data_IF_159865558207
#
_entry.id   IF_159865558207
#
_cell.length_a   1.000
_cell.length_b   1.000
_cell.length_c   1.000
_cell.angle_alpha   90.00
_cell.angle_beta   90.00
_cell.angle_gamma   90.00
#
_symmetry.space_group_name_H-M   'P 1'
#
loop_
_entity.id
_entity.type
_entity.pdbx_description
1 polymer ?
#
# COMPACT_ATOMS: atom_id res chain seq x y z
N UNK A 1 7.06 60.22 30.04
CA UNK A 1 6.19 59.71 29.20
C UNK A 1 7.40 57.82 28.64
N UNK A 2 6.49 56.89 29.35
CA UNK A 2 7.90 55.92 28.25
C UNK A 2 6.94 55.05 27.40
N UNK A 3 7.15 55.12 26.20
CA UNK A 3 6.60 54.33 25.00
C UNK A 3 7.06 52.70 25.42
N UNK A 4 5.73 51.60 25.23
CA UNK A 4 5.77 50.24 25.22
C UNK A 4 6.68 50.04 23.51
N UNK A 5 7.52 48.98 24.15
CA UNK A 5 8.23 48.19 23.10
C UNK A 5 7.46 47.04 22.40
N UNK A 6 7.10 47.20 21.15
CA UNK A 6 6.17 45.98 20.80
C UNK A 6 7.34 45.13 20.00
N UNK A 7 7.12 44.29 20.80
CA UNK A 7 6.76 42.43 20.93
C UNK A 7 6.64 41.79 19.55
N UNK A 8 7.53 42.02 18.17
CA UNK A 8 7.79 40.97 16.97
C UNK A 8 7.79 39.58 17.71
N UNK A 9 6.41 39.17 17.01
CA UNK A 9 6.22 37.19 17.30
C UNK A 9 6.95 37.64 15.77
N UNK A 10 7.90 36.72 15.78
CA UNK A 10 8.43 35.81 14.56
C UNK A 10 7.57 34.48 14.67
N UNK A 11 6.51 34.21 13.64
CA UNK A 11 5.85 33.33 13.66
C UNK A 11 6.85 32.05 12.82
N UNK A 12 7.10 31.07 13.71
CA UNK A 12 8.09 29.78 13.12
C UNK A 12 6.90 29.46 12.04
N UNK A 13 7.26 29.40 10.33
CA UNK A 13 6.31 28.14 10.06
C UNK A 13 7.18 26.94 9.70
N UNK A 14 6.12 26.07 10.56
CA UNK A 14 7.02 24.85 10.57
C UNK A 14 6.64 23.98 9.32
N UNK A 15 7.35 24.24 8.41
CA UNK A 15 7.43 23.22 7.20
C UNK A 15 7.06 22.05 7.04
N UNK A 16 6.13 21.40 7.52
CA UNK A 16 6.14 20.14 7.69
C UNK A 16 6.49 19.80 5.93
N UNK A 17 7.63 19.24 5.67
CA UNK A 17 8.20 18.23 4.87
C UNK A 17 7.37 17.16 4.58
N UNK A 18 6.61 16.54 3.39
CA UNK A 18 5.50 15.76 3.60
C UNK A 18 6.51 14.30 3.72
N UNK A 19 6.37 13.19 4.52
CA UNK A 19 7.82 11.99 4.51
C UNK A 19 7.44 11.40 3.21
N UNK A 20 8.61 11.34 2.48
CA UNK A 20 8.55 10.58 1.01
C UNK A 20 8.47 9.33 1.74
N UNK A 21 6.75 8.85 1.44
CA UNK A 21 6.45 7.62 1.45
C UNK A 21 6.79 6.87 0.37
N UNK A 22 7.55 5.64 0.43
CA UNK A 22 8.25 5.00 -0.68
C UNK A 22 7.23 3.93 -1.49
N UNK A 23 6.91 4.34 -2.60
CA UNK A 23 5.99 3.39 -3.81
C UNK A 23 6.45 2.61 -3.88
N UNK A 24 5.51 1.48 -4.15
CA UNK A 24 5.20 0.24 -3.96
C UNK A 24 6.31 -0.34 -5.44
N UNK A 25 6.91 -0.93 -5.84
CA UNK A 25 7.52 -1.79 -7.33
C UNK A 25 6.60 -2.09 -7.94
N UNK A 26 6.83 -1.65 -9.28
CA UNK A 26 5.93 -2.78 -10.49
C UNK A 26 6.50 -3.56 -10.63
N UNK A 27 6.20 -5.17 -10.62
CA UNK A 27 6.99 -5.84 -11.92
C UNK A 27 6.06 -6.78 -13.07
N UNK A 28 6.96 -7.25 -13.76
CA UNK A 28 6.73 -8.01 -15.32
C UNK A 28 4.78 -8.81 -14.60
N UNK A 29 3.79 -8.70 -14.98
CA UNK A 29 2.56 -10.05 -14.48
C UNK A 29 3.04 -11.20 -15.36
N UNK A 30 3.46 -12.48 -14.54
CA UNK A 30 3.89 -13.58 -14.41
C UNK A 30 2.79 -14.49 -14.48
N UNK A 31 2.09 -16.15 -15.41
CA UNK A 31 0.71 -16.16 -14.27
C UNK A 31 1.55 -17.77 -12.93
N UNK A 32 0.28 -17.50 -12.32
CA UNK A 32 0.49 -17.76 -11.35
C UNK A 32 0.64 -19.96 -10.52
N UNK A 33 0.94 -19.71 -9.72
CA UNK A 33 0.74 -20.89 -8.79
C UNK A 33 -0.29 -20.47 -7.54
N UNK A 34 -0.83 -21.88 -6.87
CA UNK A 34 -1.59 -21.50 -5.82
C UNK A 34 -1.11 -20.83 -4.60
N UNK A 35 -1.69 -19.17 -4.46
CA UNK A 35 -1.29 -18.31 -3.52
C UNK A 35 -2.13 -18.12 -2.35
N UNK A 36 -1.79 -17.14 -1.30
CA UNK A 36 -2.43 -17.16 0.36
C UNK A 36 -3.76 -15.99 -0.81
N UNK A 37 -4.96 -16.66 -0.25
CA UNK A 37 -6.24 -15.68 -0.47
C UNK A 37 -6.27 -14.50 -0.26
N UNK A 38 -6.98 -13.90 -0.40
CA UNK A 38 -7.53 -12.08 0.04
C UNK A 38 -8.82 -11.93 0.21
N UNK A 39 -9.28 -11.92 1.24
CA UNK A 39 -11.21 -11.40 1.34
C UNK A 39 -10.68 -9.70 0.89
N UNK A 40 -12.19 -9.17 0.88
CA UNK A 40 -12.82 -7.80 0.93
C UNK A 40 -13.56 -7.90 2.02
N UNK A 41 -12.69 -6.71 2.84
CA UNK A 41 -13.65 -5.92 4.14
C UNK A 41 -14.04 -5.03 3.93
N UNK A 42 -15.61 -4.40 4.05
CA UNK A 42 -16.31 -3.03 4.54
C UNK A 42 -16.81 -2.73 5.79
N UNK A 43 -16.12 -1.94 6.27
CA UNK A 43 -16.40 -2.26 8.08
C UNK A 43 -17.15 -0.82 7.80
N UNK A 44 -17.11 0.20 7.74
CA UNK A 44 -18.06 1.50 7.88
C UNK A 44 -18.59 2.06 6.30
N UNK A 45 -19.13 3.28 6.09
CA UNK A 45 -19.56 3.41 5.19
C UNK A 45 -18.63 4.01 3.87
N UNK A 46 -17.44 4.30 4.41
CA UNK A 46 -16.61 4.90 3.53
C UNK A 46 -15.26 4.11 3.39
N UNK A 47 -14.94 3.21 4.33
CA UNK A 47 -13.11 2.62 4.35
C UNK A 47 -13.66 1.31 4.30
N UNK A 48 -12.85 1.08 3.51
CA UNK A 48 -12.30 -0.82 2.55
C UNK A 48 -11.10 -1.28 2.90
N UNK A 49 -11.00 -2.53 3.19
CA UNK A 49 -9.41 -3.21 2.75
C UNK A 49 -9.73 -4.34 2.30
N UNK A 50 -8.65 -4.75 1.53
CA UNK A 50 -8.32 -6.03 1.52
C UNK A 50 -7.34 -6.44 2.42
N UNK A 51 -7.20 -7.77 2.64
CA UNK A 51 -6.71 -8.67 3.78
C UNK A 51 -6.50 -9.76 3.27
N UNK A 52 -4.93 -10.12 3.32
CA UNK A 52 -4.46 -11.21 3.79
C UNK A 52 -4.95 -12.49 4.51
N UNK A 53 -5.49 -13.47 3.63
CA UNK A 53 -6.10 -14.59 4.87
C UNK A 53 -5.26 -15.09 5.84
N UNK A 54 -4.02 -15.03 5.27
CA UNK A 54 -2.55 -15.36 6.04
C UNK A 54 -1.57 -14.20 6.03
N UNK A 55 -1.21 -14.03 7.23
CA UNK A 55 -0.62 -12.57 7.94
C UNK A 55 -1.06 -11.69 7.92
N UNK A 56 -0.38 -10.35 7.81
CA UNK A 56 -1.13 -8.89 8.27
C UNK A 56 -1.23 -8.06 6.78
N UNK A 57 -0.42 -8.70 5.68
CA UNK A 57 -0.69 -8.33 4.23
C UNK A 57 -2.20 -7.56 3.94
N UNK A 58 -1.90 -6.42 4.44
CA UNK A 58 -3.30 -5.75 3.60
C UNK A 58 -3.19 -4.64 2.59
N UNK A 59 -4.15 -4.29 1.58
CA UNK A 59 -4.37 -2.75 1.02
C UNK A 59 -5.66 -2.08 1.62
N UNK A 60 -5.07 -0.52 1.79
CA UNK A 60 -6.34 0.13 2.20
C UNK A 60 -7.08 1.20 0.92
N UNK A 61 -8.06 1.25 0.94
CA UNK A 61 -9.07 2.38 0.97
C UNK A 61 -7.76 3.69 -0.03
N UNK A 62 -7.26 4.32 0.82
CA UNK A 62 -6.46 5.32 1.30
C UNK A 62 -5.41 5.30 0.36
N UNK A 63 -5.03 4.00 -1.07
CA UNK A 63 -3.96 3.49 -1.61
C UNK A 63 -2.36 2.98 -0.85
N UNK A 64 -2.67 3.02 0.62
CA UNK A 64 -1.49 2.31 1.14
C UNK A 64 -1.53 0.43 0.88
N UNK A 65 -0.60 0.01 0.72
CA UNK A 65 -0.54 -1.43 0.91
C UNK A 65 0.89 -1.92 1.95
N UNK A 66 0.31 -2.67 2.99
CA UNK A 66 1.56 -3.51 3.42
C UNK A 66 1.67 -4.76 3.36
N UNK A 67 2.89 -4.96 3.14
CA UNK A 67 3.49 -6.80 2.68
C UNK A 67 4.38 -7.23 4.40
N UNK A 68 4.01 -8.66 4.57
CA UNK A 68 4.26 -9.36 5.43
C UNK A 68 5.17 -10.26 5.69
N UNK A 69 6.25 -10.10 4.77
CA UNK A 69 7.13 -11.40 4.64
C UNK A 69 7.82 -12.23 3.30
N UNK A 70 7.58 -13.23 2.77
CA UNK A 70 8.87 -13.72 2.40
C UNK A 70 7.78 -14.70 1.21
N UNK A 71 7.15 -14.46 0.59
CA UNK A 71 6.40 -15.06 -0.68
C UNK A 71 6.24 -16.32 -0.28
N UNK A 72 6.40 -17.34 0.70
CA UNK A 72 5.91 -18.97 1.05
C UNK A 72 4.74 -18.83 1.66
N UNK A 73 4.76 -18.30 2.83
CA UNK A 73 3.77 -18.52 4.04
C UNK A 73 2.88 -16.96 3.87
N UNK A 74 3.48 -15.86 3.62
CA UNK A 74 3.54 -14.41 3.86
C UNK A 74 3.65 -13.72 2.59
N UNK A 75 3.02 -12.57 2.42
CA UNK A 75 2.62 -11.67 0.80
C UNK A 75 4.21 -10.95 1.01
N UNK A 76 5.13 -11.20 0.13
CA UNK A 76 6.29 -10.75 -0.48
C UNK A 76 5.57 -9.80 -1.36
N UNK A 77 5.22 -9.86 -2.31
CA UNK A 77 4.38 -8.95 -3.59
C UNK A 77 2.86 -9.25 -3.59
N UNK A 78 2.24 -8.91 -4.23
CA UNK A 78 0.72 -8.79 -4.54
C UNK A 78 0.32 -8.91 -6.24
N UNK A 79 -0.48 -9.50 -6.69
CA UNK A 79 -1.40 -9.60 -8.04
C UNK A 79 -2.31 -8.32 -7.84
N UNK A 80 -2.80 -7.42 -8.19
CA UNK A 80 -3.96 -7.00 -8.42
C UNK A 80 -4.65 -7.03 -9.77
N UNK A 81 -5.99 -6.82 -10.07
CA UNK A 81 -6.62 -7.10 -10.99
C UNK A 81 -7.76 -6.03 -10.66
N UNK A 82 -8.01 -5.10 -11.71
CA UNK A 82 -8.74 -3.71 -11.83
C UNK A 82 -10.35 -4.35 -12.27
N UNK A 83 -11.25 -3.10 -12.39
CA UNK A 83 -12.93 -3.30 -13.20
C UNK A 83 -12.26 -3.40 -14.31
N UNK A 84 -11.30 -2.22 -14.82
CA UNK A 84 -11.21 -2.27 -16.64
C UNK A 84 -10.05 -3.64 -16.73
N UNK A 85 -10.00 -4.75 -16.24
CA UNK A 85 -9.19 -6.10 -16.37
C UNK A 85 -7.78 -6.05 -16.51
N UNK A 86 -7.24 -4.64 -16.27
CA UNK A 86 -5.75 -4.81 -16.42
C UNK A 86 -5.35 -5.51 -14.85
N UNK A 87 -4.41 -6.15 -15.18
CA UNK A 87 -3.72 -6.66 -14.32
C UNK A 87 -2.10 -6.10 -13.68
N UNK A 88 -1.83 -5.46 -12.43
CA UNK A 88 -0.22 -5.03 -12.02
C UNK A 88 0.23 -6.07 -11.10
N UNK A 89 1.17 -6.28 -11.21
CA UNK A 89 2.15 -6.90 -9.46
C UNK A 89 2.67 -5.77 -8.99
N UNK A 90 2.74 -5.67 -7.71
CA UNK A 90 3.53 -4.70 -6.66
C UNK A 90 4.04 -5.59 -5.45
N UNK A 91 5.04 -5.21 -5.19
CA UNK A 91 5.97 -4.98 -4.01
C UNK A 91 6.75 -4.19 -3.20
N UNK A 92 6.69 -3.98 -1.60
CA UNK A 92 7.09 -3.54 -1.06
C UNK A 92 9.05 -2.96 -1.81
N UNK A 93 9.60 -2.09 -1.62
CA UNK A 93 10.92 -1.64 -2.03
C UNK A 93 12.00 -2.68 -1.78
N UNK A 94 11.82 -3.13 -0.59
CA UNK A 94 12.89 -3.57 -0.07
C UNK A 94 12.55 -5.47 -0.09
N UNK A 95 11.75 -5.73 -1.01
CA UNK A 95 11.08 -7.21 -1.50
C UNK A 95 11.00 -8.16 -0.01
N UNK A 96 10.79 -7.76 1.08
CA UNK A 96 9.90 -7.82 1.96
C UNK A 96 8.75 -7.88 2.84
N UNK A 97 9.36 -7.18 3.97
CA UNK A 97 8.18 -6.30 4.66
C UNK A 97 7.80 -4.41 4.72
N UNK A 98 6.30 -4.60 4.77
CA UNK A 98 6.44 -3.09 5.05
C UNK A 98 5.42 -2.15 4.51
N UNK A 99 4.86 -1.25 4.51
CA UNK A 99 4.36 -0.16 3.77
C UNK A 99 4.89 0.52 2.91
N UNK A 100 4.46 0.58 1.75
CA UNK A 100 4.34 1.21 0.65
C UNK A 100 3.11 1.89 -0.41
N UNK A 101 2.98 2.89 -0.60
CA UNK A 101 2.39 3.57 -1.58
C UNK A 101 1.57 3.23 -3.01
N UNK A 102 0.75 2.52 -3.20
CA UNK A 102 0.38 2.16 -4.37
C UNK A 102 0.28 3.57 -5.69
N UNK A 103 0.70 3.02 -6.82
CA UNK A 103 0.13 4.61 -7.87
C UNK A 103 -1.04 4.81 -7.17
N UNK A 104 -1.36 6.44 -7.75
CA UNK A 104 -2.37 7.33 -7.70
C UNK A 104 -3.46 6.59 -8.48
N UNK A 105 -4.62 6.17 -7.61
CA UNK A 105 -5.87 5.55 -7.80
C UNK A 105 -5.86 4.35 -8.12
N UNK A 106 -5.01 3.02 -8.15
CA UNK A 106 -5.06 2.01 -8.31
C UNK A 106 -5.80 1.18 -6.69
N UNK A 107 -6.07 1.99 -5.95
CA UNK A 107 -6.73 1.77 -4.97
C UNK A 107 -8.07 1.69 -5.16
N UNK A 108 -8.68 2.43 -6.30
CA UNK A 108 -10.18 2.86 -6.96
C UNK A 108 -10.51 1.37 -7.80
N UNK A 109 -10.94 0.49 -7.48
CA UNK A 109 -11.63 -0.52 -8.51
C UNK A 109 -10.34 -1.57 -8.63
N UNK A 110 -10.33 -1.99 -7.34
CA UNK A 110 -9.83 -3.67 -7.21
C UNK A 110 -10.85 -4.40 -7.55
N UNK A 111 -11.02 -5.98 -8.41
CA UNK A 111 -11.67 -6.67 -7.96
C UNK A 111 -11.23 -7.83 -7.51
N UNK A 112 -9.83 -7.42 -7.25
CA UNK A 112 -9.65 -9.28 -6.80
C UNK A 112 -7.55 -8.84 -6.72
N UNK A 113 -7.44 -9.66 -6.02
CA UNK A 113 -6.03 -9.64 -5.00
C UNK A 113 -5.93 -11.16 -4.99
N UNK A 114 -4.16 -11.41 -4.84
CA UNK A 114 -3.68 -12.77 -4.70
C UNK A 114 -2.16 -12.73 -4.37
N UNK A 115 -1.61 -12.89 -3.26
CA UNK A 115 -0.47 -13.22 -3.27
C UNK A 115 0.58 -13.86 -4.95
N UNK A 116 2.10 -13.25 -4.74
CA UNK A 116 2.63 -13.36 -5.87
C UNK A 116 3.61 -14.62 -5.31
N UNK A 117 4.13 -15.24 -5.56
CA UNK A 117 5.60 -15.89 -4.88
C UNK A 117 6.66 -15.63 -5.94
N UNK A 118 6.37 -15.74 -7.24
CA UNK A 118 7.20 -15.59 -8.37
C UNK A 118 8.20 -16.71 -8.88
N UNK A 119 8.05 -17.15 -7.92
CA UNK A 119 9.31 -18.74 -8.57
C UNK A 119 8.71 -19.92 -8.86
N UNK A 120 7.61 -20.24 -9.27
CA UNK A 120 7.24 -21.29 -9.58
C UNK A 120 5.83 -21.60 -9.68
N UNK A 121 5.49 -22.24 -11.05
CA UNK A 121 4.13 -23.19 -11.24
C UNK A 121 4.21 -24.56 -10.56
N UNK A 122 2.93 -24.89 -10.09
CA UNK A 122 2.67 -25.83 -9.16
C UNK A 122 2.15 -27.00 -10.36
#
# INVERSE_FOLDING_TARGET
MKFPKIATVAAILMTTTPALSDPCVSRPVVPQPPGIWWDYHHGDADHWSWNAEIGDALIQDNGWAYFDGDGWTRSNAILIQYRDLHMAVYAHPSARSGWCELPPGANLDIIYVKSWDGEHWL
#
